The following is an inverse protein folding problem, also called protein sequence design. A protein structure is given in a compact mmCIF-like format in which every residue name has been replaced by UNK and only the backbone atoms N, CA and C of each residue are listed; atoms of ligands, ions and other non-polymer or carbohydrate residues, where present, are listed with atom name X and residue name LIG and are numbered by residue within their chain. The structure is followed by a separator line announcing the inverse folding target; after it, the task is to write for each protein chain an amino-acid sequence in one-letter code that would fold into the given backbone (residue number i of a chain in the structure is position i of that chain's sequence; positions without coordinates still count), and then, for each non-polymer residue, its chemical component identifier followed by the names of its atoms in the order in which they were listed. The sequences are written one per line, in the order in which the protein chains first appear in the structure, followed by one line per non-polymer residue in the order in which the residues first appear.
data_IF_671413245507
#
_entry.id   IF_671413245507
#
_cell.length_a   1.000
_cell.length_b   1.000
_cell.length_c   1.000
_cell.angle_alpha   90.00
_cell.angle_beta   90.00
_cell.angle_gamma   90.00
#
_symmetry.space_group_name_H-M   'P 1'
#
loop_
_entity.id
_entity.type
_entity.pdbx_description
1 polymer ?
#
# COMPACT_ATOMS: atom_id res chain seq x y z
N UNK A 1 5.94 14.84 -4.06
CA UNK A 1 4.82 13.91 -3.55
C UNK A 1 5.16 12.51 -3.09
N UNK A 2 4.06 12.58 -1.94
CA UNK A 2 4.45 11.38 -1.26
C UNK A 2 3.09 10.24 -1.43
N UNK A 3 3.58 9.02 -2.15
CA UNK A 3 2.89 8.12 -1.99
C UNK A 3 2.79 6.77 -0.99
N UNK A 4 1.38 6.19 -0.75
CA UNK A 4 1.44 5.42 0.13
C UNK A 4 0.70 4.05 -0.11
N UNK A 5 1.76 3.01 -0.74
CA UNK A 5 0.81 1.56 -0.95
C UNK A 5 0.83 0.62 0.31
N UNK A 6 -0.41 0.69 0.38
CA UNK A 6 -0.57 -0.30 2.06
C UNK A 6 -1.11 -1.62 1.53
N UNK A 7 -1.43 -2.36 1.95
CA UNK A 7 -1.76 -4.16 2.00
C UNK A 7 -0.99 -4.84 3.20
N UNK A 8 -1.89 -6.05 3.20
CA UNK A 8 -1.53 -7.20 4.23
C UNK A 8 0.19 -7.71 3.81
N UNK A 9 0.45 -8.34 2.33
CA UNK A 9 1.80 -8.47 1.83
C UNK A 9 2.00 -9.84 2.51
N UNK A 10 0.92 -11.07 2.53
CA UNK A 10 1.31 -12.09 3.25
C UNK A 10 1.18 -13.06 2.20
N UNK A 11 2.62 -13.39 1.63
CA UNK A 11 3.76 -12.49 1.55
C UNK A 11 3.76 -11.48 0.33
N UNK A 12 4.36 -10.24 0.29
CA UNK A 12 4.64 -9.92 -0.71
C UNK A 12 5.05 -10.88 -2.18
N UNK A 13 4.97 -10.35 -3.27
CA UNK A 13 4.80 -11.28 -4.69
C UNK A 13 6.05 -10.19 -5.44
N UNK A 14 5.76 -11.01 -6.81
CA UNK A 14 6.28 -10.27 -8.03
C UNK A 14 5.42 -9.37 -8.21
N UNK A 15 4.08 -9.37 -8.29
CA UNK A 15 2.98 -8.66 -8.79
C UNK A 15 3.15 -7.12 -7.77
N UNK A 16 3.37 -7.66 -6.63
CA UNK A 16 3.49 -6.33 -5.35
C UNK A 16 4.76 -5.36 -5.91
N UNK A 17 5.83 -6.38 -5.95
CA UNK A 17 6.83 -5.84 -6.69
C UNK A 17 6.82 -4.75 -8.00
N UNK A 18 6.18 -5.34 -8.93
CA UNK A 18 5.78 -4.52 -10.19
C UNK A 18 5.48 -3.55 -9.55
N UNK A 19 3.81 -3.68 -9.27
CA UNK A 19 3.48 -2.26 -9.12
C UNK A 19 4.44 -0.91 -7.76
N UNK A 20 5.49 -1.57 -7.05
CA UNK A 20 6.10 -0.91 -6.16
C UNK A 20 7.13 -0.28 -6.91
N UNK A 21 7.56 -1.03 -8.26
CA UNK A 21 8.76 -0.15 -9.42
C UNK A 21 8.39 0.63 -10.20
N UNK A 22 6.97 0.74 -10.38
CA UNK A 22 5.97 1.03 -11.53
C UNK A 22 5.43 2.70 -10.30
N UNK A 23 5.18 2.58 -9.49
CA UNK A 23 4.66 3.66 -8.42
C UNK A 23 5.89 4.41 -8.16
N UNK A 24 6.91 4.27 -7.75
CA UNK A 24 8.41 4.73 -7.63
C UNK A 24 8.72 5.83 -8.75
N UNK A 25 7.93 5.74 -9.72
CA UNK A 25 8.44 6.64 -11.13
C UNK A 25 7.45 7.58 -11.31
N UNK A 26 6.46 7.39 -9.95
CA UNK A 26 5.22 8.77 -10.14
C UNK A 26 5.11 9.97 -8.86
N UNK A 27 5.89 9.59 -7.78
CA UNK A 27 6.07 9.77 -6.58
C UNK A 27 7.76 10.27 -6.44
N UNK A 28 8.02 10.94 -5.47
CA UNK A 28 9.10 11.49 -5.11
C UNK A 28 9.70 10.65 -3.94
N UNK A 29 8.29 10.21 -3.29
CA UNK A 29 8.85 8.95 -2.16
C UNK A 29 7.52 8.22 -1.93
N UNK A 30 8.15 6.27 -2.39
CA UNK A 30 7.08 5.48 -2.10
C UNK A 30 6.63 4.95 -0.50
N UNK A 31 5.67 5.14 0.14
CA UNK A 31 6.06 4.11 1.70
C UNK A 31 5.08 3.12 1.31
N UNK A 32 5.63 1.87 1.53
CA UNK A 32 5.11 0.65 1.39
C UNK A 32 4.30 0.08 3.05
N UNK A 33 3.24 0.08 3.48
CA UNK A 33 2.58 0.29 4.63
C UNK A 33 2.38 -1.44 4.91
N UNK A 34 2.45 -1.91 5.69
CA UNK A 34 2.33 -3.48 5.97
C UNK A 34 0.81 -3.34 6.97
N UNK A 35 0.16 -3.75 6.99
CA UNK A 35 -1.05 -3.51 7.92
C UNK A 35 -0.75 -5.06 8.91
N UNK A 36 -0.68 -4.30 10.40
CA UNK A 36 -0.58 -4.94 11.72
C UNK A 36 -1.92 -5.47 12.26
N UNK A 37 -2.76 -5.20 11.28
CA UNK A 37 -4.60 -6.22 11.32
C UNK A 37 -4.25 -7.39 11.16
N UNK A 38 -4.13 -8.34 12.29
CA UNK A 38 -4.20 -9.71 12.13
C UNK A 38 -5.36 -10.04 11.82
N UNK A 39 -5.48 -11.17 11.01
CA UNK A 39 -6.71 -12.21 10.19
C UNK A 39 -6.50 -13.44 10.44
N UNK A 40 -7.47 -14.19 11.04
CA UNK A 40 -7.04 -15.82 11.34
C UNK A 40 -6.37 -16.32 9.92
N UNK A 41 -6.35 -16.16 8.88
CA UNK A 41 -6.01 -16.53 7.62
C UNK A 41 -4.50 -15.91 7.15
N UNK A 42 -3.87 -15.33 8.03
CA UNK A 42 -2.70 -14.81 8.03
C UNK A 42 -1.91 -15.82 8.00
N UNK A 43 -0.86 -15.66 6.69
CA UNK A 43 0.18 -16.50 6.55
C UNK A 43 1.28 -16.92 7.15
N UNK A 44 1.87 -15.16 7.20
CA UNK A 44 2.67 -14.66 8.20
C UNK A 44 2.31 -13.54 9.21
N UNK A 45 3.44 -13.51 10.28
CA UNK A 45 3.21 -12.42 11.08
C UNK A 45 3.23 -10.89 10.34
N UNK A 46 2.77 -10.14 10.89
CA UNK A 46 3.28 -8.47 10.57
C UNK A 46 4.41 -8.38 10.59
N UNK A 47 5.26 -8.79 11.82
CA UNK A 47 6.74 -8.68 11.85
C UNK A 47 7.33 -9.51 10.36
N UNK A 48 6.84 -10.61 10.55
CA UNK A 48 7.82 -11.41 9.53
C UNK A 48 7.58 -10.63 7.91
N UNK A 49 6.31 -9.89 7.65
CA UNK A 49 5.91 -9.64 6.73
C UNK A 49 6.67 -8.19 6.28
N UNK A 50 6.80 -7.50 7.38
CA UNK A 50 7.72 -5.93 7.39
C UNK A 50 9.18 -5.99 7.03
N UNK A 51 9.65 -7.62 7.84
CA UNK A 51 10.71 -8.16 7.47
C UNK A 51 11.13 -8.55 6.01
N UNK A 52 10.43 -8.53 5.61
CA UNK A 52 10.71 -9.53 4.29
C UNK A 52 10.65 -8.72 3.23
N UNK A 53 10.17 -7.50 3.14
CA UNK A 53 9.28 -6.03 2.54
C UNK A 53 10.62 -5.48 3.17
N UNK A 54 10.99 -5.02 4.08
CA UNK A 54 12.26 -4.30 4.59
C UNK A 54 13.77 -5.04 3.91
N UNK A 55 13.97 -6.29 3.77
CA UNK A 55 14.92 -6.93 3.05
C UNK A 55 15.09 -6.21 1.50
N UNK A 56 14.22 -6.71 0.81
CA UNK A 56 14.09 -6.50 -0.82
C UNK A 56 14.54 -4.95 -0.69
N UNK A 57 14.10 -4.02 -0.43
CA UNK A 57 14.26 -2.47 -0.39
C UNK A 57 15.17 -1.53 1.01
N UNK A 58 15.74 -2.16 1.34
CA UNK A 58 16.50 -1.53 2.36
C UNK A 58 17.20 -0.34 2.27
N UNK A 59 18.11 -0.21 0.64
CA UNK A 59 18.85 0.56 0.42
C UNK A 59 18.16 1.53 -0.76
N UNK A 60 16.79 1.51 -0.51
CA UNK A 60 16.33 2.50 -1.93
C UNK A 60 15.89 3.34 -1.04
N UNK A 61 16.08 4.50 -2.06
CA UNK A 61 16.28 6.04 -1.78
C UNK A 61 15.01 6.44 -1.51
N UNK A 62 13.86 6.29 -2.16
CA UNK A 62 12.58 6.51 -2.48
C UNK A 62 11.19 5.76 -1.68
N UNK A 63 12.29 4.25 -1.58
CA UNK A 63 11.19 3.88 -0.58
C UNK A 63 11.49 3.39 0.73
N UNK A 64 10.26 3.23 1.72
CA UNK A 64 10.28 3.64 3.13
C UNK A 64 9.38 2.71 3.41
N UNK A 65 9.59 1.34 4.31
CA UNK A 65 8.89 0.64 4.72
C UNK A 65 8.23 0.85 6.18
N UNK A 66 7.11 0.83 6.20
CA UNK A 66 6.27 1.75 7.68
C UNK A 66 5.56 0.28 8.19
N UNK A 67 5.12 0.15 9.09
CA UNK A 67 3.85 -0.56 9.61
C UNK A 67 2.92 0.32 9.70
N UNK A 68 1.45 -0.53 9.97
CA UNK A 68 0.29 0.60 10.79
C UNK A 68 -0.62 -0.33 10.93
N UNK A 69 -1.78 0.60 11.62
CA UNK A 69 -2.61 -0.38 12.54
C UNK A 69 -3.95 0.72 12.40
N UNK A 70 -5.58 -0.09 11.97
CA UNK A 70 -6.65 0.82 12.26
C UNK A 70 -6.58 1.63 10.30
N UNK A 71 -7.26 2.10 10.58
CA UNK A 71 -7.64 2.96 9.56
C UNK A 71 -7.00 3.59 8.59
N UNK A 72 -6.79 3.29 7.16
CA UNK A 72 -5.87 3.80 6.49
C UNK A 72 -5.59 5.14 6.34
N UNK A 73 -6.48 5.73 6.26
CA UNK A 73 -7.07 7.25 6.15
C UNK A 73 -6.13 8.13 7.65
N UNK A 74 -6.33 7.06 8.52
CA UNK A 74 -5.52 8.02 9.39
C UNK A 74 -3.97 7.99 9.23
N UNK A 75 -3.42 6.87 8.73
CA UNK A 75 -2.43 6.66 8.45
C UNK A 75 -1.79 7.67 7.43
N UNK A 76 -2.44 8.00 6.38
CA UNK A 76 -2.28 9.21 5.21
C UNK A 76 -2.28 10.15 6.22
N UNK A 77 -2.72 10.72 7.22
CA UNK A 77 -2.76 11.66 7.31
C UNK A 77 -1.50 11.87 8.33
N UNK A 78 -1.13 10.77 9.16
CA UNK A 78 0.35 10.71 10.31
C UNK A 78 1.29 11.23 9.46
N UNK A 79 1.31 10.23 7.70
CA UNK A 79 2.70 10.65 7.11
C UNK A 79 2.59 12.01 5.80
N UNK A 80 1.69 12.17 6.11
CA UNK A 80 1.32 12.97 5.06
C UNK A 80 1.40 13.03 3.59
N UNK A 81 1.02 11.63 3.68
CA UNK A 81 0.84 11.29 1.82
C UNK A 81 -0.46 12.01 1.07
N UNK A 82 0.50 11.75 -0.31
CA UNK A 82 -0.83 12.63 -1.21
C UNK A 82 -1.76 11.63 -1.91
N UNK A 83 -1.22 10.58 -2.10
CA UNK A 83 -2.19 9.55 -2.49
C UNK A 83 -2.25 8.21 -2.40
N UNK A 84 -2.66 7.40 -2.51
CA UNK A 84 -2.78 5.88 -2.04
C UNK A 84 -2.46 5.11 -3.93
N UNK A 85 -1.89 4.11 -3.63
CA UNK A 85 -1.71 3.56 -4.52
C UNK A 85 -2.16 1.94 -4.67
N UNK A 86 -3.39 1.72 -5.34
CA UNK A 86 -3.48 0.17 -5.39
C UNK A 86 -3.21 -0.90 -6.58
N UNK A 87 -2.77 -1.76 -6.65
CA UNK A 87 -2.95 -2.74 -7.53
C UNK A 87 -4.14 -3.63 -7.73
N UNK A 88 -4.37 -3.74 -9.44
CA UNK A 88 -5.45 -4.69 -9.79
C UNK A 88 -5.18 -5.25 -10.68
N UNK A 89 -5.80 -6.86 -10.50
CA UNK A 89 -5.51 -8.17 -11.24
C UNK A 89 -6.68 -8.44 -12.08
N UNK A 90 -7.67 -7.95 -11.26
CA UNK A 90 -8.76 -8.07 -12.42
C UNK A 90 -10.27 -7.55 -12.07
N UNK A 91 -11.60 -7.22 -12.94
CA UNK A 91 -12.61 -6.19 -12.77
C UNK A 91 -13.48 -6.51 -11.25
N UNK A 92 -13.28 -7.80 -10.37
CA UNK A 92 -13.82 -7.88 -9.24
C UNK A 92 -13.15 -7.35 -8.28
N UNK A 93 -11.89 -7.03 -7.91
CA UNK A 93 -10.89 -6.09 -7.50
C UNK A 93 -11.01 -4.72 -7.54
N UNK A 94 -11.27 -4.65 -9.01
CA UNK A 94 -11.98 -2.80 -9.25
C UNK A 94 -12.77 -2.58 -8.58
N UNK A 95 -14.23 -3.68 -8.55
CA UNK A 95 -15.06 -2.77 -7.53
C UNK A 95 -14.95 -2.62 -6.46
N UNK A 96 -14.73 -3.85 -6.20
CA UNK A 96 -14.43 -3.34 -4.46
C UNK A 96 -12.96 -2.28 -3.96
N UNK A 97 -12.13 -2.27 -4.44
CA UNK A 97 -11.24 -1.11 -4.54
C UNK A 97 -11.43 0.42 -4.55
N UNK A 98 -12.75 0.58 -5.76
CA UNK A 98 -12.91 1.51 -6.12
C UNK A 98 -14.09 1.87 -4.57
N UNK A 99 -15.23 1.06 -4.65
CA UNK A 99 -16.18 1.50 -3.35
C UNK A 99 -15.03 1.57 -2.05
N UNK A 100 -13.91 1.22 -1.86
CA UNK A 100 -13.08 1.86 -0.68
C UNK A 100 -12.08 2.77 -1.06
N UNK A 101 -11.78 3.03 -2.16
CA UNK A 101 -11.89 4.44 -2.38
C UNK A 101 -12.29 5.38 -2.00
N UNK A 102 -13.82 5.58 -2.90
CA UNK A 102 -14.95 6.48 -2.43
C UNK A 102 -15.16 6.62 -1.06
N UNK A 103 -14.60 5.55 -0.07
CA UNK A 103 -14.92 5.38 1.37
C UNK A 103 -13.79 6.38 1.71
N UNK A 104 -12.72 6.16 0.92
CA UNK A 104 -11.40 7.06 1.77
C UNK A 104 -11.80 8.65 1.23
N UNK A 105 -12.30 9.36 0.21
CA UNK A 105 -12.13 10.40 -0.44
C UNK A 105 -13.66 10.99 0.68
N UNK A 106 -14.42 10.06 0.95
CA UNK A 106 -15.34 11.11 2.08
C UNK A 106 -14.59 11.39 3.48
N UNK A 107 -14.31 10.08 3.99
CA UNK A 107 -13.17 10.62 4.85
C UNK A 107 -12.17 11.81 5.44
N UNK A 108 -11.75 11.70 4.18
CA UNK A 108 -10.31 12.64 3.64
C UNK A 108 -10.82 13.50 2.09
N UNK A 109 -11.06 14.30 2.27
CA UNK A 109 -11.57 15.20 0.22
C UNK A 109 -10.52 15.13 -0.24
N UNK A 110 -9.34 15.47 0.27
CA UNK A 110 -7.84 15.79 -0.97
C UNK A 110 -7.47 14.15 -1.62
N UNK A 111 -7.70 13.41 -1.08
CA UNK A 111 -7.77 12.16 -0.95
C UNK A 111 -7.59 11.14 -2.32
N UNK A 112 -6.96 10.97 -3.08
CA UNK A 112 -7.25 10.26 -4.33
C UNK A 112 -6.32 8.64 -4.27
N UNK A 113 -7.13 7.98 -5.13
CA UNK A 113 -6.54 6.84 -5.18
C UNK A 113 -6.01 6.37 -6.49
N UNK A 114 -4.59 6.10 -6.74
CA UNK A 114 -4.27 5.96 -8.17
C UNK A 114 -4.32 3.93 -8.29
N UNK A 115 -5.18 3.58 -9.32
CA UNK A 115 -5.06 2.36 -9.52
C UNK A 115 -4.25 2.01 -10.93
N UNK A 116 -2.96 0.97 -10.63
CA UNK A 116 -1.77 0.31 -11.65
C UNK A 116 -2.30 -1.31 -11.39
N UNK A 117 -2.74 -1.77 -12.99
CA UNK A 117 -2.73 -2.87 -13.12
C UNK A 117 -1.73 -3.85 -13.03
N UNK A 118 -1.91 -4.73 -12.23
CA UNK A 118 -0.79 -5.97 -11.70
C UNK A 118 -0.97 -6.81 -12.51
N UNK A 119 0.31 -7.06 -13.42
CA UNK A 119 0.49 -8.24 -14.80
C UNK A 119 0.81 -9.85 -14.10
#
# INVERSE_FOLDING_TARGET
MIGLYPGSFDPITLGHEDIINRAVKICDKLVVAVSQDNQKTDFLSSEQRFNLIKSIYNNHKKIEVLTYQGLTTDFVKKIDADFIIKGLRNSGDFVVESQMAQLNKVMLTELDTIFLDSS
#
